data_IF_981202916794
#
_entry.id   IF_981202916794
#
_cell.length_a   1.000
_cell.length_b   1.000
_cell.length_c   1.000
_cell.angle_alpha   90.00
_cell.angle_beta   90.00
_cell.angle_gamma   90.00
#
_symmetry.space_group_name_H-M   'P 1'
#
loop_
_entity.id
_entity.type
_entity.pdbx_description
1 polymer ?
#
# COMPACT_ATOMS: atom_id res chain seq x y z
N UNK A 1 8.55 3.54 -11.35
CA UNK A 1 8.53 3.85 -12.95
C UNK A 1 8.29 2.27 -13.55
N UNK A 2 8.14 1.70 -12.94
CA UNK A 2 7.19 -0.14 -13.67
C UNK A 2 5.88 0.09 -13.18
N UNK A 3 5.56 -0.07 -12.11
CA UNK A 3 4.61 0.00 -11.79
C UNK A 3 2.89 0.30 -12.17
N UNK A 4 3.28 2.08 -12.88
CA UNK A 4 1.97 2.60 -13.41
C UNK A 4 1.86 1.92 -14.36
N UNK A 5 3.08 1.61 -15.21
CA UNK A 5 2.97 0.65 -16.49
C UNK A 5 2.42 -0.97 -16.97
N UNK A 6 2.85 -1.24 -15.41
CA UNK A 6 2.06 -2.82 -15.36
C UNK A 6 0.06 -2.36 -14.93
N UNK A 7 0.19 -1.61 -14.15
CA UNK A 7 -1.33 -1.23 -13.64
C UNK A 7 -2.19 -0.68 -15.20
N UNK A 8 -1.90 -0.11 -16.38
CA UNK A 8 -1.79 0.08 -17.65
C UNK A 8 -2.55 -1.17 -18.02
N UNK A 9 -2.04 -2.50 -17.94
CA UNK A 9 -1.92 -3.73 -19.09
C UNK A 9 -3.13 -4.07 -18.42
N UNK A 10 -3.70 -3.66 -17.31
CA UNK A 10 -5.11 -4.71 -16.35
C UNK A 10 -4.54 -5.05 -15.41
N UNK A 11 -5.30 -4.64 -13.87
CA UNK A 11 -4.98 -4.81 -12.60
C UNK A 11 -6.80 -4.47 -12.09
N UNK A 12 -6.79 -5.72 -11.69
CA UNK A 12 -8.59 -5.67 -11.42
C UNK A 12 -8.68 -5.30 -9.96
N UNK A 13 -7.41 -5.61 -8.59
CA UNK A 13 -7.38 -5.06 -7.66
C UNK A 13 -5.57 -5.48 -6.76
N UNK A 14 -5.09 -4.12 -6.56
CA UNK A 14 -4.36 -3.77 -5.83
C UNK A 14 -3.69 -3.74 -4.52
N UNK A 15 -3.17 -4.54 -3.44
CA UNK A 15 -2.44 -4.75 -2.19
C UNK A 15 -1.18 -4.21 -2.25
N UNK A 16 -1.09 -2.62 -1.48
CA UNK A 16 0.01 -2.30 -1.21
C UNK A 16 0.38 -2.56 0.30
N UNK A 17 1.94 -2.60 0.34
CA UNK A 17 1.95 -3.06 1.73
C UNK A 17 3.83 -1.58 2.27
N UNK A 18 3.77 -1.06 3.10
CA UNK A 18 4.28 -0.01 3.71
C UNK A 18 4.52 0.24 4.98
N UNK A 19 5.54 1.19 5.21
CA UNK A 19 5.87 1.23 6.48
C UNK A 19 4.52 2.74 6.91
N UNK A 20 4.12 2.70 7.72
CA UNK A 20 3.19 4.21 7.82
C UNK A 20 3.84 4.61 9.55
N UNK A 21 3.76 6.34 9.48
CA UNK A 21 3.84 6.78 10.56
C UNK A 21 2.92 6.54 11.57
N UNK A 22 4.62 5.91 12.72
CA UNK A 22 4.07 5.58 14.56
C UNK A 22 2.93 6.42 15.14
N UNK A 23 1.76 6.25 15.61
CA UNK A 23 1.06 6.55 16.40
C UNK A 23 0.77 6.45 18.17
N UNK A 24 2.17 5.77 17.94
CA UNK A 24 2.47 5.19 19.42
C UNK A 24 2.53 3.92 19.76
N UNK A 25 2.17 2.97 18.53
CA UNK A 25 2.33 1.48 18.70
C UNK A 25 3.16 1.24 17.86
N UNK A 26 4.11 1.33 17.80
CA UNK A 26 5.18 0.55 16.77
C UNK A 26 4.63 -0.75 16.64
N UNK A 27 4.86 -1.67 14.89
CA UNK A 27 4.52 -3.08 14.66
C UNK A 27 3.20 -2.81 14.25
N UNK A 28 2.14 -2.07 14.86
CA UNK A 28 0.91 -1.89 14.87
C UNK A 28 0.34 -2.17 13.26
N UNK A 29 -0.36 -2.93 12.91
CA UNK A 29 -0.80 -3.10 11.45
C UNK A 29 -2.71 -2.58 11.29
N UNK A 30 -2.10 -2.13 10.21
CA UNK A 30 -3.46 -1.37 9.35
C UNK A 30 -4.03 -1.72 8.15
N UNK A 31 -4.57 -1.39 8.15
CA UNK A 31 -5.38 -1.97 6.85
C UNK A 31 -6.75 -1.20 6.11
N UNK A 32 -6.51 -0.42 5.48
CA UNK A 32 -7.18 0.42 4.85
C UNK A 32 -7.68 0.76 3.20
N UNK A 33 -8.57 0.80 2.45
CA UNK A 33 -8.99 1.47 1.39
C UNK A 33 -8.38 2.82 1.32
N UNK A 34 -7.46 2.70 -0.10
CA UNK A 34 -6.88 4.15 -0.32
C UNK A 34 -7.82 4.79 -1.12
N UNK A 35 -7.98 6.12 -0.83
CA UNK A 35 -8.23 7.39 -1.30
C UNK A 35 -8.01 7.94 -2.64
N UNK A 36 -8.14 7.34 -3.64
CA UNK A 36 -6.73 7.40 -4.83
C UNK A 36 -7.03 9.25 -5.43
N UNK A 37 -8.64 10.23 -4.54
CA UNK A 37 -8.48 11.37 -5.12
C UNK A 37 -7.68 12.12 -4.25
N UNK A 38 -7.58 12.02 -2.76
CA UNK A 38 -6.86 12.64 -1.59
C UNK A 38 -5.24 11.78 -2.39
N UNK A 39 -4.96 11.12 -2.74
CA UNK A 39 -3.60 10.94 -2.87
C UNK A 39 -3.06 11.66 -3.99
N UNK A 40 -3.79 11.60 -5.01
CA UNK A 40 -3.18 12.35 -6.47
C UNK A 40 -2.94 13.88 -5.84
N UNK A 41 -3.29 14.74 -4.72
CA UNK A 41 -3.34 16.02 -4.82
C UNK A 41 -2.18 16.14 -3.57
N UNK A 42 -1.66 15.27 -2.79
CA UNK A 42 -0.68 14.54 -2.24
C UNK A 42 0.70 14.39 -2.50
N UNK A 43 1.08 14.43 -3.73
CA UNK A 43 1.58 14.52 -4.60
C UNK A 43 2.98 15.45 -4.27
N UNK A 44 3.49 15.49 -3.41
CA UNK A 44 4.83 16.18 -2.96
C UNK A 44 6.17 15.65 -3.14
N UNK A 45 7.37 15.85 -3.94
CA UNK A 45 8.30 15.48 -4.17
C UNK A 45 8.99 14.56 -2.76
N UNK A 46 8.35 13.40 -2.46
CA UNK A 46 9.52 12.47 -2.11
C UNK A 46 10.11 12.03 -2.74
N UNK A 47 11.26 12.17 -2.38
CA UNK A 47 12.40 11.34 -3.23
C UNK A 47 12.62 9.58 -3.58
N UNK A 48 11.94 8.71 -2.84
CA UNK A 48 11.44 7.89 -3.14
C UNK A 48 10.51 7.42 -4.36
N UNK A 49 11.16 6.70 -5.52
CA UNK A 49 10.56 6.63 -6.05
C UNK A 49 9.46 5.67 -6.59
N UNK A 50 8.69 5.49 -5.33
CA UNK A 50 7.85 4.42 -5.31
C UNK A 50 6.79 5.15 -4.02
N UNK A 51 6.98 6.12 -4.30
CA UNK A 51 5.54 6.56 -3.42
C UNK A 51 4.26 6.13 -4.13
N UNK A 52 3.33 5.66 -3.13
CA UNK A 52 1.84 5.43 -4.21
C UNK A 52 1.15 6.30 -4.92
N UNK A 53 1.38 7.66 -4.25
CA UNK A 53 0.72 8.79 -4.54
C UNK A 53 0.95 9.39 -6.27
N UNK A 54 2.46 9.56 -6.12
CA UNK A 54 3.08 9.66 -7.80
C UNK A 54 2.77 8.23 -8.57
N UNK A 55 2.37 7.37 -8.47
CA UNK A 55 2.62 6.19 -8.86
C UNK A 55 0.94 6.21 -9.56
N UNK A 56 -0.31 6.51 -8.63
CA UNK A 56 -1.12 6.56 -9.35
C UNK A 56 -2.06 8.01 -9.99
N UNK A 57 -0.90 9.32 -9.58
CA UNK A 57 -0.79 10.83 -10.18
C UNK A 57 -0.38 10.52 -11.57
N UNK A 58 1.19 9.38 -12.01
CA UNK A 58 1.18 8.79 -13.06
C UNK A 58 0.38 7.89 -13.91
N UNK A 59 -0.20 7.14 -13.12
CA UNK A 59 -1.19 6.18 -13.94
C UNK A 59 -2.41 6.89 -14.71
N UNK A 60 -3.20 8.05 -13.80
CA UNK A 60 -3.89 8.81 -14.54
C UNK A 60 -3.34 9.99 -15.38
N UNK A 61 -2.15 10.58 -15.32
CA UNK A 61 -1.68 11.17 -16.20
C UNK A 61 -1.28 10.06 -18.03
N UNK A 62 -1.57 9.01 -17.60
CA UNK A 62 -1.10 7.97 -18.83
C UNK A 62 -2.39 7.64 -19.50
N UNK A 63 -3.64 8.25 -18.60
CA UNK A 63 -5.31 7.53 -19.31
C UNK A 63 -5.72 6.37 -18.42
N UNK A 64 -5.17 5.87 -17.25
CA UNK A 64 -5.18 5.01 -16.88
C UNK A 64 -6.16 5.37 -15.55
N UNK A 65 -6.77 4.24 -14.65
CA UNK A 65 -7.29 4.93 -13.73
C UNK A 65 -6.72 3.49 -12.55
N UNK A 66 -6.42 3.58 -11.35
CA UNK A 66 -6.35 2.94 -10.20
C UNK A 66 -7.52 2.16 -9.83
N UNK A 67 -7.11 0.46 -9.64
CA UNK A 67 -7.60 -0.19 -9.17
C UNK A 67 -8.60 -0.15 -7.85
N UNK A 68 -9.15 -0.75 -7.46
CA UNK A 68 -9.69 -0.67 -6.09
C UNK A 68 -8.45 -1.14 -5.38
N UNK A 69 -7.77 -0.16 -4.48
CA UNK A 69 -6.49 -0.58 -4.02
C UNK A 69 -6.77 -0.46 -2.25
N UNK A 70 -5.78 -1.61 -1.45
CA UNK A 70 -6.22 -1.55 0.03
C UNK A 70 -4.50 -1.45 0.61
N UNK A 71 -4.54 -0.53 1.27
CA UNK A 71 -3.48 -0.89 1.79
C UNK A 71 -3.24 -1.38 3.08
N UNK A 72 -1.48 -2.38 3.59
CA UNK A 72 -1.52 -2.82 4.74
C UNK A 72 -0.73 -2.28 5.28
N UNK A 73 -0.77 -1.07 6.13
CA UNK A 73 0.28 -0.48 6.82
C UNK A 73 0.77 -1.10 8.08
N UNK A 74 2.05 -0.97 8.30
CA UNK A 74 3.00 -1.21 9.76
C UNK A 74 3.47 0.16 9.99
N UNK A 75 3.12 0.13 11.45
CA UNK A 75 3.40 1.30 12.19
C UNK A 75 4.88 1.29 12.60
N UNK A 76 6.20 2.21 11.83
CA UNK A 76 7.60 1.52 12.27
C UNK A 76 7.88 2.95 13.72
N UNK A 77 8.39 2.00 14.14
CA UNK A 77 9.59 2.10 15.15
C UNK A 77 10.29 3.35 14.92
N UNK A 78 11.44 2.92 14.00
CA UNK A 78 12.29 4.09 13.07
C UNK A 78 12.62 3.48 11.82
N UNK A 79 13.07 5.04 11.25
CA UNK A 79 13.01 5.06 9.79
C UNK A 79 14.29 6.08 10.10
N UNK A 80 15.61 5.56 10.69
CA UNK A 80 16.79 6.42 10.44
C UNK A 80 17.22 5.59 9.34
N UNK A 81 18.74 5.93 8.88
CA UNK A 81 19.71 5.49 7.84
C UNK A 81 20.09 3.75 9.12
N UNK A 82 19.79 2.54 8.28
CA UNK A 82 20.18 1.19 8.93
C UNK A 82 19.50 0.28 8.00
N UNK A 83 20.39 -0.96 8.34
CA UNK A 83 19.72 -2.31 7.93
C UNK A 83 19.44 -2.99 8.82
N UNK A 84 17.88 -3.37 8.97
CA UNK A 84 16.87 -4.39 9.40
C UNK A 84 15.89 -3.77 9.71
N UNK A 85 14.97 -4.69 10.51
CA UNK A 85 13.73 -4.35 10.85
C UNK A 85 13.74 -3.92 12.75
N UNK A 86 13.19 -2.69 12.60
CA UNK A 86 13.06 -2.93 14.65
C UNK A 86 12.17 -4.02 15.35
N UNK A 87 12.63 -4.44 16.52
CA UNK A 87 12.24 -5.40 17.32
C UNK A 87 10.63 -5.56 17.12
N UNK A 88 10.46 -4.69 17.28
CA UNK A 88 8.49 -4.57 16.99
C UNK A 88 7.55 -4.83 15.87
N UNK A 89 9.05 -4.52 14.85
CA UNK A 89 8.22 -4.36 12.92
C UNK A 89 8.66 -6.01 12.99
N UNK A 90 9.45 -6.26 13.11
CA UNK A 90 10.16 -8.27 13.43
C UNK A 90 9.24 -8.87 13.97
N UNK A 91 8.53 -8.71 14.93
CA UNK A 91 7.49 -9.57 15.72
C UNK A 91 6.40 -8.91 14.79
N UNK A 92 5.96 -7.81 13.96
CA UNK A 92 4.67 -7.69 13.54
C UNK A 92 4.55 -8.10 12.06
N UNK A 93 5.65 -9.03 11.31
CA UNK A 93 5.60 -9.51 10.09
C UNK A 93 4.33 -10.54 9.57
N UNK A 94 4.67 -11.88 10.88
CA UNK A 94 3.55 -13.06 10.73
C UNK A 94 2.30 -12.15 10.91
N UNK A 95 1.90 -11.16 11.32
CA UNK A 95 0.26 -10.32 12.01
C UNK A 95 0.54 -9.71 10.40
N UNK A 96 1.17 -9.11 9.87
CA UNK A 96 1.47 -8.36 8.62
C UNK A 96 0.85 -9.64 7.42
N UNK A 97 1.60 -10.63 7.05
CA UNK A 97 1.05 -12.01 6.17
C UNK A 97 -0.17 -12.05 5.91
N UNK A 98 -0.39 -12.36 7.56
CA UNK A 98 -1.97 -12.66 8.06
C UNK A 98 -2.87 -11.91 7.62
N UNK A 99 -2.75 -10.65 7.84
CA UNK A 99 -3.81 -9.54 6.73
C UNK A 99 -3.75 -9.46 5.21
N UNK A 100 -2.22 -9.67 4.98
CA UNK A 100 -2.03 -9.69 3.28
C UNK A 100 -2.99 -10.77 2.50
N UNK A 101 -3.13 -11.93 3.24
CA UNK A 101 -3.75 -13.22 2.81
C UNK A 101 -5.16 -13.27 2.98
N UNK A 102 -6.25 -12.29 4.00
CA UNK A 102 -6.77 -12.32 4.55
C UNK A 102 -7.50 -10.61 3.42
N UNK A 103 -7.09 -10.29 3.27
CA UNK A 103 -7.28 -9.01 2.26
C UNK A 103 -7.74 -9.71 0.50
N UNK A 104 -6.33 -10.72 0.35
CA UNK A 104 -6.14 -11.70 -0.97
C UNK A 104 -7.16 -12.22 -1.05
N UNK A 105 -7.34 -13.37 -0.02
CA UNK A 105 -9.05 -14.05 0.40
C UNK A 105 -10.25 -13.48 -0.33
N UNK A 106 -10.50 -12.18 0.18
CA UNK A 106 -11.75 -11.62 0.46
C UNK A 106 -11.75 -10.99 -1.16
N UNK A 107 -10.76 -10.47 -1.50
CA UNK A 107 -10.96 -9.70 -2.88
C UNK A 107 -10.74 -11.25 -4.15
N UNK A 108 -10.62 -12.20 -3.68
CA UNK A 108 -10.83 -13.29 -4.60
C UNK A 108 -11.97 -14.21 -4.40
N UNK A 109 -12.99 -13.65 -3.57
CA UNK A 109 -14.52 -14.15 -3.48
C UNK A 109 -14.89 -14.02 -4.56
N UNK A 110 -15.59 -15.04 -5.30
CA UNK A 110 -16.70 -14.52 -6.31
C UNK A 110 -17.58 -13.93 -5.85
N UNK A 111 -17.62 -12.61 -6.42
CA UNK A 111 -19.08 -11.71 -6.54
C UNK A 111 -19.96 -12.41 -6.58
N UNK A 112 -20.80 -12.78 -5.65
CA UNK A 112 -21.84 -13.44 -5.21
C UNK A 112 -23.35 -12.76 -6.19
N UNK A 113 -23.33 -12.91 -7.50
CA UNK A 113 -25.00 -12.25 -8.42
C UNK A 113 -25.53 -12.84 -7.78
N UNK A 114 -26.17 -11.72 -7.08
CA UNK A 114 -27.75 -11.40 -6.94
C UNK A 114 -28.71 -11.66 -7.96
#
# INVERSE_FOLDING_TARGET
MHLAYDLLDGCEALVLVDAIPCRGAPGTIHVFEADHESLAATAGLDAHAMDPAAVFASLKALGGTPPYTVVVGCEAANVDEGIGLSEEVTVAVPAAVRAIEDVIARLLEPVRKG
#
